data_IF_006638972540
#
_entry.id   IF_006638972540
#
_cell.length_a   1.000
_cell.length_b   1.000
_cell.length_c   1.000
_cell.angle_alpha   90.00
_cell.angle_beta   90.00
_cell.angle_gamma   90.00
#
_symmetry.space_group_name_H-M   'P 1'
#
loop_
_entity.id
_entity.type
_entity.pdbx_description
1 polymer ?
#
# COMPACT_ATOMS: atom_id res chain seq x y z
N UNK A 1 8.29 5.87 -8.17
CA UNK A 1 7.22 5.66 -7.90
C UNK A 1 6.88 4.98 -7.32
N UNK A 2 5.91 4.69 -6.05
CA UNK A 2 5.51 3.45 -5.54
C UNK A 2 4.01 2.70 -5.99
N UNK A 3 3.93 1.79 -5.91
CA UNK A 3 2.94 1.04 -6.43
C UNK A 3 2.63 1.03 -5.74
N UNK A 4 1.14 0.40 -5.55
CA UNK A 4 -0.16 0.21 -4.53
C UNK A 4 -0.37 -1.20 -4.83
N UNK A 5 -0.03 -1.99 -3.77
CA UNK A 5 -0.60 -3.19 -3.76
C UNK A 5 -1.69 -4.00 -4.39
N UNK A 6 -2.09 -3.14 -5.57
CA UNK A 6 -3.71 -3.89 -5.97
C UNK A 6 -3.25 -4.09 -7.60
N UNK A 7 -3.36 -5.36 -7.72
CA UNK A 7 -3.29 -5.74 -9.67
C UNK A 7 -4.22 -6.56 -9.98
N UNK A 8 -4.39 -6.36 -11.29
CA UNK A 8 -4.87 -7.21 -11.80
C UNK A 8 -4.50 -8.38 -13.26
N UNK A 9 -3.73 -9.15 -12.79
CA UNK A 9 -3.33 -9.67 -13.34
C UNK A 9 -3.64 -11.20 -14.47
N UNK A 10 -3.14 -11.31 -15.62
CA UNK A 10 -3.64 -12.23 -16.45
C UNK A 10 -3.38 -13.23 -16.23
N UNK A 11 -4.01 -14.91 -16.53
CA UNK A 11 -3.09 -15.86 -15.94
C UNK A 11 -1.53 -16.54 -16.21
N UNK A 12 -1.38 -15.55 -17.07
CA UNK A 12 0.54 -16.00 -17.75
C UNK A 12 1.32 -15.46 -16.68
N UNK A 13 0.64 -14.77 -15.62
CA UNK A 13 1.80 -13.96 -14.82
C UNK A 13 2.36 -15.58 -13.63
N UNK A 14 1.24 -16.63 -13.92
CA UNK A 14 1.99 -17.95 -13.34
C UNK A 14 3.24 -18.44 -13.92
N UNK A 15 2.91 -18.46 -14.91
CA UNK A 15 4.43 -19.14 -15.61
C UNK A 15 5.95 -18.52 -15.44
N UNK A 16 5.26 -16.82 -15.49
CA UNK A 16 6.95 -15.60 -15.27
C UNK A 16 6.84 -16.18 -13.61
N UNK A 17 5.74 -16.13 -12.62
CA UNK A 17 6.24 -16.75 -11.16
C UNK A 17 6.85 -17.89 -10.90
N UNK A 18 6.99 -19.23 -11.92
CA UNK A 18 7.25 -20.45 -11.62
C UNK A 18 8.93 -20.15 -12.07
N UNK A 19 8.81 -19.24 -12.72
CA UNK A 19 10.23 -19.11 -13.77
C UNK A 19 11.04 -17.84 -13.01
N UNK A 20 10.37 -17.27 -12.11
CA UNK A 20 11.28 -16.58 -11.44
C UNK A 20 12.37 -17.19 -10.11
N UNK A 21 13.18 -16.48 -10.52
CA UNK A 21 14.60 -17.12 -9.53
C UNK A 21 14.37 -15.53 -8.35
N UNK A 22 14.80 -16.47 -7.16
CA UNK A 22 14.64 -15.53 -5.70
C UNK A 22 15.86 -14.03 -6.25
N UNK A 23 14.84 -13.02 -5.81
CA UNK A 23 15.51 -11.31 -5.80
C UNK A 23 15.86 -11.53 -4.41
N UNK A 24 15.75 -10.11 -4.38
CA UNK A 24 16.03 -9.13 -2.76
C UNK A 24 15.31 -10.41 -1.89
N UNK A 25 16.35 -10.65 -1.20
CA UNK A 25 16.25 -11.28 0.50
C UNK A 25 15.42 -12.40 0.70
N UNK A 26 15.77 -13.08 -0.80
CA UNK A 26 15.85 -14.32 -1.71
C UNK A 26 14.72 -14.72 -1.21
N UNK A 27 13.80 -13.86 -1.71
CA UNK A 27 12.52 -14.06 -2.17
C UNK A 27 11.75 -14.20 -3.79
N UNK A 28 10.90 -14.52 -4.02
CA UNK A 28 9.98 -15.05 -5.30
C UNK A 28 9.23 -13.63 -4.93
N UNK A 29 9.88 -12.36 -6.41
CA UNK A 29 9.03 -11.24 -6.01
C UNK A 29 8.23 -11.07 -7.13
N UNK A 30 7.08 -11.00 -7.23
CA UNK A 30 6.14 -10.70 -7.89
C UNK A 30 6.19 -9.85 -8.79
N UNK A 31 7.02 -8.60 -8.46
CA UNK A 31 7.39 -7.22 -9.64
C UNK A 31 8.62 -7.80 -10.67
N UNK A 32 9.27 -8.66 -9.92
CA UNK A 32 10.55 -9.25 -10.98
C UNK A 32 9.33 -9.77 -12.37
N UNK A 33 8.10 -11.11 -11.72
CA UNK A 33 7.55 -11.63 -12.55
C UNK A 33 6.34 -10.48 -13.13
N UNK A 34 6.08 -9.67 -12.72
CA UNK A 34 5.45 -8.52 -13.89
C UNK A 34 6.40 -8.20 -14.95
N UNK A 35 6.95 -7.42 -14.47
CA UNK A 35 8.07 -7.01 -15.27
C UNK A 35 8.88 -7.97 -16.69
N UNK A 36 8.95 -9.03 -16.24
CA UNK A 36 9.12 -10.44 -17.11
C UNK A 36 7.73 -10.26 -18.22
N UNK A 37 6.69 -10.65 -17.42
CA UNK A 37 5.56 -10.19 -18.57
C UNK A 37 5.50 -8.61 -19.28
N UNK A 38 5.85 -8.02 -18.84
CA UNK A 38 6.00 -6.93 -19.45
C UNK A 38 6.68 -6.95 -20.57
N UNK A 39 7.59 -8.29 -20.67
CA UNK A 39 8.04 -8.10 -22.01
C UNK A 39 7.74 -8.87 -23.08
N UNK A 40 6.56 -9.23 -22.83
CA UNK A 40 5.85 -10.25 -23.82
C UNK A 40 4.67 -10.17 -24.19
N UNK A 41 3.98 -9.04 -22.97
CA UNK A 41 2.70 -8.44 -23.14
C UNK A 41 2.90 -7.57 -22.59
N UNK A 42 1.73 -6.71 -23.35
CA UNK A 42 1.23 -5.22 -22.79
C UNK A 42 0.92 -4.79 -21.13
N UNK A 43 1.68 -4.45 -20.02
CA UNK A 43 1.12 -4.07 -18.87
C UNK A 43 0.68 -2.62 -18.56
N UNK A 44 0.17 -2.34 -18.27
CA UNK A 44 -1.11 -0.86 -18.53
C UNK A 44 -0.65 -0.21 -16.58
N UNK A 45 -0.37 0.78 -16.72
CA UNK A 45 -0.43 0.99 -15.29
C UNK A 45 -1.33 2.26 -14.56
N UNK A 46 -2.39 1.98 -14.30
CA UNK A 46 -3.39 2.62 -13.29
C UNK A 46 -3.07 3.77 -12.55
N UNK A 47 -3.22 4.67 -12.69
CA UNK A 47 -2.79 5.98 -11.76
C UNK A 47 -4.42 6.40 -10.49
N UNK A 48 -3.55 6.05 -9.53
CA UNK A 48 -5.30 5.63 -8.35
C UNK A 48 -5.03 7.34 -8.00
N UNK A 49 -6.25 7.96 -8.12
CA UNK A 49 -6.72 9.28 -7.69
C UNK A 49 -7.10 9.14 -6.37
N UNK A 50 -6.78 9.02 -5.05
CA UNK A 50 -7.03 8.86 -3.82
C UNK A 50 -5.98 9.32 -2.64
N UNK A 51 -6.25 9.46 -1.52
CA UNK A 51 -5.58 9.88 -0.17
C UNK A 51 -4.78 7.65 0.00
N UNK A 52 -3.29 7.90 -0.10
CA UNK A 52 -2.93 6.51 0.26
C UNK A 52 -2.62 6.78 1.57
N UNK A 53 -2.81 5.81 2.56
CA UNK A 53 -2.38 5.38 4.30
C UNK A 53 -1.31 4.47 3.97
N UNK A 54 -0.05 4.72 4.10
CA UNK A 54 0.89 3.65 4.71
C UNK A 54 0.90 3.12 6.10
N UNK A 55 -0.26 2.24 6.33
CA UNK A 55 0.36 1.60 7.37
C UNK A 55 1.20 0.22 7.87
N UNK A 56 2.24 0.19 7.07
CA UNK A 56 3.27 -0.47 7.08
C UNK A 56 4.20 -0.04 7.76
N UNK A 57 4.22 1.65 7.56
CA UNK A 57 5.22 2.33 8.86
C UNK A 57 4.78 2.72 10.01
N UNK A 58 5.40 2.74 11.24
CA UNK A 58 5.37 2.92 12.37
C UNK A 58 4.31 4.12 12.46
N UNK A 59 4.69 5.43 12.11
CA UNK A 59 4.46 6.99 12.03
C UNK A 59 3.23 6.46 11.28
N UNK A 60 3.28 6.41 9.74
CA UNK A 60 1.74 6.13 9.29
C UNK A 60 0.26 5.30 9.82
N UNK A 61 0.90 4.20 10.06
CA UNK A 61 -0.10 3.44 11.48
C UNK A 61 -0.61 4.42 12.18
N UNK A 62 -0.09 5.54 12.88
CA UNK A 62 -0.27 5.94 13.89
C UNK A 62 -1.32 6.98 13.52
N UNK A 63 -0.54 7.92 12.48
CA UNK A 63 -0.89 9.03 11.79
C UNK A 63 -2.62 8.53 11.23
N UNK A 64 -2.53 7.66 10.41
CA UNK A 64 -3.87 7.07 9.53
C UNK A 64 -4.89 6.65 10.89
N UNK A 65 -4.15 6.09 12.35
CA UNK A 65 -5.51 5.93 13.24
C UNK A 65 -5.93 7.09 13.97
N UNK A 66 -5.15 8.17 13.62
CA UNK A 66 -5.77 9.68 14.42
C UNK A 66 -6.57 10.00 13.67
N UNK A 67 -6.45 9.94 12.39
CA UNK A 67 -6.87 10.51 11.15
C UNK A 67 -8.40 10.01 10.83
N UNK A 68 -8.57 8.51 11.06
CA UNK A 68 -9.96 7.77 10.98
C UNK A 68 -10.93 7.91 12.06
N UNK A 69 -9.70 8.19 13.09
CA UNK A 69 -10.51 8.48 14.61
C UNK A 69 -11.11 9.64 14.83
N UNK A 70 -10.94 10.63 13.97
CA UNK A 70 -11.62 12.41 14.67
C UNK A 70 -12.17 12.25 13.18
N UNK A 71 -12.86 11.38 12.14
CA UNK A 71 -13.80 11.35 11.81
C UNK A 71 -15.18 10.17 12.23
N UNK A 72 -14.53 9.17 13.52
CA UNK A 72 -15.30 8.50 14.01
C UNK A 72 -16.70 8.84 15.01
N UNK A 73 -17.86 8.16 14.61
CA UNK A 73 -19.45 8.76 14.73
C UNK A 73 -19.14 9.14 16.26
N UNK A 74 -19.01 8.80 16.71
CA UNK A 74 -19.44 8.49 18.55
C UNK A 74 -17.85 8.85 19.09
N UNK A 75 -16.92 8.67 18.74
CA UNK A 75 -15.60 9.13 19.72
C UNK A 75 -14.70 10.44 18.83
N UNK A 76 -14.97 10.83 17.69
CA UNK A 76 -13.85 11.58 16.92
C UNK A 76 -13.75 13.02 17.66
N UNK A 77 -15.25 13.35 18.38
CA UNK A 77 -15.14 15.04 19.13
C UNK A 77 -14.28 14.75 20.57
N UNK A 78 -14.59 13.59 20.67
CA UNK A 78 -13.86 13.46 22.21
C UNK A 78 -12.22 13.35 21.80
N UNK A 79 -11.96 12.48 20.61
CA UNK A 79 -10.82 12.15 20.46
C UNK A 79 -10.12 13.86 20.02
N UNK A 80 -10.59 14.69 19.62
CA UNK A 80 -10.49 16.21 18.75
C UNK A 80 -9.66 16.66 20.25
N UNK A 81 -11.11 16.70 21.01
CA UNK A 81 -10.37 17.60 22.65
C UNK A 81 -8.92 17.23 22.84
N UNK A 82 -9.06 15.66 23.00
CA UNK A 82 -7.75 15.22 24.10
C UNK A 82 -6.49 15.39 22.94
N UNK A 83 -6.47 15.34 21.74
CA UNK A 83 -5.21 16.16 21.02
C UNK A 83 -4.88 17.48 20.98
N UNK A 84 -5.74 18.03 21.20
CA UNK A 84 -5.49 20.17 21.41
C UNK A 84 -5.25 20.14 22.70
N UNK A 85 -5.41 19.15 23.84
CA UNK A 85 -4.76 19.52 25.35
C UNK A 85 -3.75 18.81 25.32
N UNK A 86 -3.05 18.31 24.63
CA UNK A 86 -1.62 17.17 24.55
C UNK A 86 -0.63 18.39 23.77
N UNK A 87 -1.61 18.92 22.93
CA UNK A 87 -0.90 19.83 21.99
C UNK A 87 -0.03 21.62 22.94
N UNK A 88 -1.24 21.61 23.98
CA UNK A 88 -0.44 23.10 24.86
C UNK A 88 0.70 22.85 25.75
N UNK A 89 1.13 21.29 25.77
CA UNK A 89 2.66 21.20 26.67
C UNK A 89 3.28 21.13 25.18
#
# INVERSE_FOLDING_TARGET
>A
MAIIGRYLLTPEIFEELESTKPGKGGEVQLTDAIDSLNKRQQVDAHEFKGRRYDIGSKIGFLTTNVEFGLKHPQTGEALKAYIKELAKH
#
